data_IF_161006431256
#
_entry.id   IF_161006431256
#
_cell.length_a   1.000
_cell.length_b   1.000
_cell.length_c   1.000
_cell.angle_alpha   90.00
_cell.angle_beta   90.00
_cell.angle_gamma   90.00
#
_symmetry.space_group_name_H-M   'P 1'
#
loop_
_entity.id
_entity.type
_entity.pdbx_description
1 polymer ?
#
# COMPACT_ATOMS: atom_id res chain seq x y z
N UNK A 1 -8.15 -4.46 -17.00
CA UNK A 1 -6.91 -3.68 -17.04
C UNK A 1 -6.47 -3.84 -15.39
N UNK A 2 -5.48 -4.73 -14.65
CA UNK A 2 -5.25 -3.71 -13.68
C UNK A 2 -4.73 -2.72 -13.62
N UNK A 3 -4.55 -1.74 -12.90
CA UNK A 3 -4.26 -0.12 -12.69
C UNK A 3 -3.20 -0.27 -12.18
N UNK A 4 -2.27 -0.99 -12.25
CA UNK A 4 -0.61 -0.99 -12.01
C UNK A 4 0.21 -0.73 -13.52
N UNK A 5 0.72 0.35 -13.26
CA UNK A 5 1.91 0.67 -14.70
C UNK A 5 2.63 -0.53 -15.20
N UNK A 6 3.10 -0.35 -16.33
CA UNK A 6 3.98 -1.54 -16.95
C UNK A 6 5.61 -1.79 -16.09
N UNK A 7 5.52 -2.11 -14.53
CA UNK A 7 6.65 -1.77 -13.89
C UNK A 7 5.95 -3.46 -12.90
N UNK A 8 7.18 -3.99 -12.50
CA UNK A 8 7.30 -4.79 -11.88
C UNK A 8 8.12 -4.17 -10.53
N UNK A 9 7.97 -4.88 -9.31
CA UNK A 9 8.20 -4.22 -8.17
C UNK A 9 9.24 -5.42 -7.83
N UNK A 10 10.31 -4.69 -7.69
CA UNK A 10 12.05 -5.56 -7.19
C UNK A 10 12.12 -6.73 -7.97
N UNK A 11 12.02 -6.62 -9.25
CA UNK A 11 12.06 -7.27 -10.55
C UNK A 11 13.93 -7.85 -10.28
N UNK A 12 14.25 -6.62 -10.17
CA UNK A 12 15.84 -6.92 -10.24
C UNK A 12 16.53 -7.94 -9.00
N UNK A 13 15.31 -8.22 -8.30
CA UNK A 13 15.91 -8.87 -7.36
C UNK A 13 14.94 -10.45 -7.02
N UNK A 14 13.85 -10.45 -7.92
CA UNK A 14 13.44 -11.55 -7.97
C UNK A 14 14.43 -12.91 -8.90
N UNK A 15 13.90 -13.82 -8.64
CA UNK A 15 14.34 -14.94 -9.58
C UNK A 15 13.65 -15.37 -10.84
N UNK A 16 12.49 -15.16 -11.10
CA UNK A 16 11.53 -14.97 -12.23
C UNK A 16 10.88 -13.50 -12.21
N UNK A 17 10.63 -13.04 -13.38
CA UNK A 17 9.71 -12.01 -13.93
C UNK A 17 8.23 -12.45 -14.98
N UNK A 18 7.26 -12.81 -14.18
CA UNK A 18 6.11 -12.96 -14.89
C UNK A 18 5.22 -12.05 -15.51
N UNK A 19 4.62 -12.24 -16.78
CA UNK A 19 4.51 -11.13 -17.54
C UNK A 19 2.47 -11.68 -18.39
N UNK A 20 1.32 -11.04 -17.87
CA UNK A 20 0.44 -11.66 -18.26
C UNK A 20 -0.13 -10.12 -19.44
N UNK A 21 -0.35 -10.97 -20.86
CA UNK A 21 -1.29 -10.53 -21.60
C UNK A 21 -2.09 -10.92 -22.11
N UNK A 22 -3.34 -10.72 -21.65
CA UNK A 22 -4.54 -11.31 -21.89
C UNK A 22 -4.49 -12.52 -21.10
N UNK A 23 -4.80 -13.49 -21.82
CA UNK A 23 -4.86 -14.96 -21.66
C UNK A 23 -3.05 -15.58 -22.01
N UNK A 24 -1.96 -15.25 -22.48
CA UNK A 24 -0.79 -15.16 -22.14
C UNK A 24 0.16 -14.94 -21.11
N UNK A 25 0.50 -16.19 -21.31
CA UNK A 25 1.65 -16.06 -19.48
C UNK A 25 3.16 -16.59 -19.83
N UNK A 26 3.68 -15.21 -19.72
CA UNK A 26 5.27 -15.42 -20.17
C UNK A 26 6.34 -15.12 -19.14
N UNK A 27 7.69 -15.85 -18.89
CA UNK A 27 8.69 -15.75 -18.54
C UNK A 27 9.47 -14.34 -19.15
N UNK A 28 9.20 -13.32 -18.37
CA UNK A 28 10.13 -12.17 -19.16
C UNK A 28 11.94 -12.72 -18.80
N UNK A 29 12.38 -12.22 -19.94
CA UNK A 29 14.00 -12.75 -20.03
C UNK A 29 14.98 -11.99 -18.99
N UNK A 30 14.10 -10.68 -18.34
CA UNK A 30 14.52 -10.27 -17.44
C UNK A 30 13.84 -8.49 -17.00
N UNK A 31 14.49 -7.78 -16.65
CA UNK A 31 13.67 -6.46 -16.72
C UNK A 31 15.36 -4.97 -16.87
N UNK A 32 14.46 -4.17 -17.63
CA UNK A 32 15.03 -2.83 -17.82
C UNK A 32 15.90 -2.47 -16.57
N UNK A 33 16.26 -1.09 -16.62
CA UNK A 33 16.43 -0.40 -15.42
C UNK A 33 15.90 -0.14 -14.51
N UNK A 34 15.89 -0.08 -13.37
CA UNK A 34 15.62 -0.08 -12.09
C UNK A 34 15.34 1.88 -11.93
N UNK A 35 13.79 1.91 -12.10
CA UNK A 35 13.38 3.60 -11.93
C UNK A 35 13.20 4.28 -9.96
N UNK A 36 14.00 5.60 -10.38
CA UNK A 36 13.33 6.04 -8.90
C UNK A 36 11.75 5.83 -8.77
N UNK A 37 11.39 5.99 -7.77
CA UNK A 37 10.27 5.78 -6.93
C UNK A 37 9.78 6.77 -5.83
N UNK A 38 8.62 7.24 -5.42
CA UNK A 38 8.67 8.06 -4.74
C UNK A 38 9.14 7.37 -3.22
N UNK A 39 8.49 6.38 -3.11
CA UNK A 39 9.24 5.51 -2.08
C UNK A 39 10.33 4.95 -2.43
N UNK A 40 11.67 5.05 -1.93
CA UNK A 40 12.91 4.67 -2.34
C UNK A 40 13.37 2.92 -1.91
N UNK A 41 12.45 2.71 -1.21
CA UNK A 41 12.36 1.07 -0.77
C UNK A 41 11.31 0.34 -1.73
N UNK A 42 10.89 1.07 -2.72
CA UNK A 42 10.06 0.22 -4.08
C UNK A 42 10.86 0.53 -5.61
N UNK A 43 11.42 -0.98 -5.62
CA UNK A 43 12.22 -0.52 -6.85
C UNK A 43 11.21 -0.84 -8.07
N UNK A 44 11.31 0.06 -8.84
CA UNK A 44 10.57 -0.23 -10.00
C UNK A 44 10.79 -0.93 -11.29
N UNK A 45 10.93 -2.09 -11.93
CA UNK A 45 11.52 -2.07 -13.24
C UNK A 45 10.74 -2.59 -14.13
N UNK A 46 10.39 -2.12 -15.48
CA UNK A 46 9.97 -2.70 -16.87
C UNK A 46 10.24 -4.21 -16.90
N UNK A 47 9.15 -4.82 -16.52
CA UNK A 47 9.91 -6.12 -17.52
C UNK A 47 10.06 -6.13 -18.92
N UNK A 48 10.90 -6.68 -19.66
CA UNK A 48 11.29 -6.80 -20.54
C UNK A 48 10.53 -7.68 -21.76
N UNK A 49 10.40 -7.15 -23.00
CA UNK A 49 9.56 -7.67 -23.84
C UNK A 49 9.81 -8.81 -24.49
N UNK A 50 8.86 -9.77 -24.92
CA UNK A 50 9.78 -11.14 -25.47
C UNK A 50 9.64 -12.06 -24.46
N UNK A 51 10.50 -12.86 -24.53
CA UNK A 51 10.95 -14.19 -23.84
C UNK A 51 10.05 -15.79 -24.01
N UNK A 52 10.14 -16.31 -22.93
CA UNK A 52 9.54 -18.02 -23.55
C UNK A 52 7.76 -18.16 -22.79
N UNK A 53 7.22 -18.40 -23.78
CA UNK A 53 5.31 -18.29 -23.58
C UNK A 53 5.22 -19.59 -22.20
N UNK A 54 4.57 -19.32 -21.32
CA UNK A 54 4.84 -20.68 -20.42
C UNK A 54 3.72 -21.19 -20.78
N UNK A 55 2.36 -20.36 -20.42
CA UNK A 55 0.07 -21.13 -21.02
C UNK A 55 -0.43 -20.32 -21.16
N UNK A 56 -1.06 -20.77 -21.85
CA UNK A 56 -2.39 -19.94 -22.55
C UNK A 56 -3.80 -20.22 -21.87
N UNK A 57 -4.39 -19.37 -22.24
CA UNK A 57 -6.18 -19.56 -22.70
C UNK A 57 -6.95 -18.64 -20.92
N UNK A 58 -8.14 -19.37 -20.98
CA UNK A 58 -8.67 -18.59 -19.69
C UNK A 58 -7.99 -18.63 -18.18
N UNK A 59 -7.83 -20.10 -17.92
CA UNK A 59 -6.70 -19.99 -16.73
C UNK A 59 -5.84 -19.40 -16.41
N UNK A 60 -5.48 -18.47 -16.81
CA UNK A 60 -4.02 -17.35 -17.02
C UNK A 60 -4.40 -16.27 -16.63
N UNK A 61 -5.15 -15.90 -16.75
CA UNK A 61 -6.42 -14.68 -16.55
C UNK A 61 -6.94 -15.05 -15.01
N UNK A 62 -7.83 -15.92 -15.08
CA UNK A 62 -8.05 -16.42 -14.17
C UNK A 62 -7.04 -16.04 -12.78
N UNK A 63 -6.02 -17.21 -12.97
CA UNK A 63 -4.48 -16.62 -11.86
C UNK A 63 -4.27 -15.85 -11.84
N UNK A 64 -3.84 -14.54 -13.14
CA UNK A 64 -3.45 -13.11 -12.80
C UNK A 64 -4.63 -12.35 -11.78
N UNK A 65 -5.95 -12.73 -11.88
CA UNK A 65 -7.03 -12.01 -11.17
C UNK A 65 -6.65 -12.46 -9.83
N UNK A 66 -6.42 -13.31 -9.42
CA UNK A 66 -5.96 -14.43 -8.09
C UNK A 66 -4.79 -13.73 -7.53
N UNK A 67 -3.75 -13.20 -8.27
CA UNK A 67 -2.64 -12.83 -8.12
C UNK A 67 -2.51 -11.13 -7.24
N UNK A 68 -3.65 -10.45 -8.34
CA UNK A 68 -3.49 -9.50 -8.77
C UNK A 68 -4.50 -9.39 -6.94
N UNK A 69 -5.64 -9.80 -6.75
CA UNK A 69 -6.28 -9.89 -5.24
C UNK A 69 -5.15 -10.46 -4.49
N UNK A 70 -4.32 -11.05 -4.45
CA UNK A 70 -2.92 -11.62 -3.04
C UNK A 70 -2.41 -10.31 -3.31
N UNK A 71 -1.50 -9.79 -4.27
CA UNK A 71 -0.86 -8.17 -4.43
C UNK A 71 -1.63 -7.15 -3.76
N UNK A 72 -2.88 -6.66 -3.41
CA UNK A 72 -3.80 -6.07 -2.96
C UNK A 72 -3.86 -6.19 -1.82
N UNK A 73 -4.46 -7.42 -1.60
CA UNK A 73 -4.11 -7.86 0.28
C UNK A 73 -2.89 -7.35 0.75
N UNK A 74 -1.69 -7.95 0.57
CA UNK A 74 -0.67 -7.86 0.50
C UNK A 74 -0.21 -6.17 0.85
N UNK A 75 -0.96 -5.20 -0.10
CA UNK A 75 -0.18 -4.14 0.09
C UNK A 75 -1.34 -3.44 1.23
N UNK A 76 -2.56 -3.66 1.63
CA UNK A 76 -3.55 -3.31 2.24
C UNK A 76 -2.43 -3.84 3.36
N UNK A 77 -2.30 -5.07 3.98
CA UNK A 77 -1.16 -5.07 5.08
C UNK A 77 -0.47 -4.95 5.35
N UNK A 78 0.63 -3.89 4.35
CA UNK A 78 1.35 -2.73 4.18
C UNK A 78 1.14 -1.50 4.99
N UNK A 79 0.55 -1.35 4.23
CA UNK A 79 -0.75 0.02 4.26
C UNK A 79 -0.87 0.44 6.04
N UNK A 80 -1.48 -1.06 6.40
CA UNK A 80 -1.90 -0.71 7.86
C UNK A 80 -0.57 -0.69 8.80
N UNK A 81 0.54 -1.46 8.41
CA UNK A 81 1.84 -1.56 9.28
C UNK A 81 2.40 0.38 9.11
N UNK A 82 2.71 0.60 8.07
CA UNK A 82 3.00 2.16 7.85
C UNK A 82 1.88 3.15 8.54
N UNK A 83 0.45 2.82 8.52
CA UNK A 83 0.03 3.93 9.12
C UNK A 83 0.13 3.67 10.99
N UNK A 84 0.31 2.83 11.30
CA UNK A 84 0.61 2.70 12.92
C UNK A 84 1.86 2.70 13.22
N UNK A 85 2.85 2.51 12.33
CA UNK A 85 4.35 2.90 12.45
C UNK A 85 4.58 4.43 12.38
N UNK A 86 3.94 5.42 11.87
CA UNK A 86 3.87 6.48 11.55
C UNK A 86 3.02 7.35 13.06
N UNK A 87 2.08 6.25 13.31
CA UNK A 87 1.23 7.03 14.47
C UNK A 87 2.19 6.67 15.50
N UNK A 88 3.00 5.65 15.80
CA UNK A 88 4.00 5.58 17.04
C UNK A 88 5.01 6.08 16.73
N UNK A 89 5.97 6.72 16.12
CA UNK A 89 6.73 7.83 15.74
C UNK A 89 6.32 8.98 16.42
N UNK A 90 4.86 9.18 15.29
CA UNK A 90 4.28 10.69 15.66
C UNK A 90 3.94 10.87 17.15
N UNK A 91 3.50 10.16 17.66
CA UNK A 91 3.09 9.79 19.48
C UNK A 91 4.41 10.03 20.51
N UNK A 92 5.74 9.07 19.98
CA UNK A 92 6.65 9.46 20.55
C UNK A 92 7.21 11.21 20.26
N UNK A 93 7.04 11.34 19.12
CA UNK A 93 7.78 13.13 18.80
C UNK A 93 6.88 13.92 19.78
N UNK A 94 5.71 13.94 19.58
CA UNK A 94 4.94 14.84 20.42
C UNK A 94 4.63 15.58 21.83
N UNK A 95 5.76 13.73 22.11
CA UNK A 95 5.23 13.71 24.03
C UNK A 95 6.70 14.64 24.11
N UNK A 96 8.07 14.68 23.84
CA UNK A 96 9.23 15.06 23.25
C UNK A 96 9.25 16.28 23.00
N UNK A 97 8.60 16.40 21.84
CA UNK A 97 8.88 18.50 21.89
C UNK A 97 8.08 19.55 22.89
N UNK A 98 8.49 20.09 22.96
CA UNK A 98 7.97 21.32 23.44
C UNK A 98 7.87 22.82 23.17
N UNK A 99 6.43 23.28 22.94
CA UNK A 99 5.96 24.64 22.35
C UNK A 99 5.17 25.17 23.33
N UNK A 100 4.98 26.97 23.25
CA UNK A 100 4.70 27.39 24.48
C UNK A 100 4.40 26.92 25.84
N UNK A 101 5.64 26.88 26.31
CA UNK A 101 6.03 25.88 27.67
C UNK A 101 5.72 24.72 28.03
N UNK A 102 5.20 23.82 27.70
CA UNK A 102 4.78 22.49 27.77
C UNK A 102 5.07 21.50 26.58
N UNK A 103 4.81 20.10 26.29
CA UNK A 103 5.26 19.28 25.45
C UNK A 103 3.42 19.34 24.49
N UNK A 104 4.18 19.50 23.07
CA UNK A 104 3.09 19.82 22.35
C UNK A 104 1.75 18.51 21.95
N UNK A 105 1.89 17.05 22.46
CA UNK A 105 1.45 16.34 22.54
C UNK A 105 0.30 17.15 23.98
N UNK A 106 0.51 17.62 24.55
CA UNK A 106 -0.72 18.42 25.84
C UNK A 106 -1.31 18.90 25.19
N UNK A 107 -1.59 19.34 24.01
CA UNK A 107 -2.64 20.22 23.37
C UNK A 107 -4.21 19.52 22.87
N UNK A 108 -4.89 19.73 22.86
CA UNK A 108 -5.89 19.19 22.53
C UNK A 108 -6.64 18.66 21.09
N UNK A 109 -5.62 19.91 20.29
CA UNK A 109 -5.87 19.87 18.80
C UNK A 109 -4.96 18.77 18.18
N UNK A 110 -3.84 18.87 19.10
CA UNK A 110 -2.90 16.96 18.68
C UNK A 110 -3.55 16.08 18.73
N UNK A 111 -4.19 15.96 20.17
CA UNK A 111 -4.90 14.71 21.11
C UNK A 111 -5.87 14.33 19.89
N UNK A 112 -6.98 15.08 19.29
CA UNK A 112 -8.23 14.58 18.99
C UNK A 112 -7.02 13.94 17.21
N UNK A 113 -6.32 15.21 16.39
CA UNK A 113 -5.77 14.68 15.08
C UNK A 113 -5.20 13.00 15.49
N UNK A 114 -4.34 12.72 16.38
CA UNK A 114 -3.94 10.93 16.59
C UNK A 114 -5.10 10.29 17.08
N UNK A 115 -5.59 10.92 17.68
CA UNK A 115 -7.44 10.04 18.33
C UNK A 115 -7.55 9.74 16.61
N UNK A 116 -8.70 10.66 15.89
CA UNK A 116 -8.81 10.00 14.82
C UNK A 116 -7.83 9.31 13.81
N UNK A 117 -6.61 9.24 13.79
CA UNK A 117 -5.87 8.57 13.21
C UNK A 117 -5.31 7.01 13.52
N UNK A 118 -5.72 7.00 15.09
CA UNK A 118 -5.45 5.39 15.68
C UNK A 118 -6.86 4.94 15.32
N UNK A 119 -8.38 5.82 15.21
CA UNK A 119 -9.62 5.46 15.15
C UNK A 119 -9.55 4.89 13.59
N UNK A 120 -9.09 5.69 12.62
CA UNK A 120 -9.10 5.00 11.10
C UNK A 120 -8.10 3.71 11.00
N UNK A 121 -7.36 3.34 11.55
CA UNK A 121 -5.98 2.45 11.66
C UNK A 121 -6.88 1.01 12.27
N UNK A 122 -7.64 1.38 13.36
CA UNK A 122 -8.12 0.34 14.12
C UNK A 122 -9.72 -0.24 13.19
N UNK A 123 -10.36 0.62 12.68
CA UNK A 123 -10.87 0.44 12.07
C UNK A 123 -10.86 -0.38 10.33
N UNK A 124 -9.55 -0.06 9.97
CA UNK A 124 -8.99 -0.39 8.62
C UNK A 124 -8.63 -2.29 9.04
N UNK A 125 -8.46 -2.44 10.47
CA UNK A 125 -7.96 -3.99 11.01
C UNK A 125 -8.90 -4.88 10.71
N UNK A 126 -10.02 -5.10 11.40
CA UNK A 126 -10.96 -6.12 11.30
C UNK A 126 -10.93 -6.01 9.49
N UNK A 127 -11.12 -5.15 8.48
CA UNK A 127 -11.21 -5.61 7.42
C UNK A 127 -10.23 -6.03 6.58
N UNK A 128 -9.19 -5.67 7.17
CA UNK A 128 -7.76 -6.86 6.41
C UNK A 128 -8.44 -8.30 6.96
N UNK A 129 -8.38 -7.98 8.19
CA UNK A 129 -8.63 -9.90 8.66
C UNK A 129 -9.75 -10.72 7.86
N UNK A 130 -10.95 -10.00 7.91
CA UNK A 130 -11.90 -10.45 7.06
C UNK A 130 -11.56 -10.96 5.09
N UNK A 131 -10.75 -10.22 4.97
CA UNK A 131 -10.50 -10.04 3.46
C UNK A 131 -9.35 -11.52 3.63
N UNK A 132 -8.42 -11.45 4.44
CA UNK A 132 -7.41 -12.70 4.99
C UNK A 132 -8.15 -13.97 4.67
N UNK A 133 -9.70 -14.25 5.72
CA UNK A 133 -10.06 -15.57 5.75
C UNK A 133 -11.22 -15.73 4.35
N UNK A 134 -11.69 -14.68 3.80
CA UNK A 134 -12.19 -14.95 2.22
C UNK A 134 -11.20 -15.13 1.16
N UNK A 135 -9.99 -14.41 1.31
CA UNK A 135 -8.90 -15.40 0.41
C UNK A 135 -8.67 -16.87 0.86
N UNK A 136 -8.17 -16.86 2.10
CA UNK A 136 -8.39 -18.41 2.68
C UNK A 136 -9.31 -19.35 1.94
N UNK A 137 -10.98 -18.99 2.26
CA UNK A 137 -12.36 -19.91 1.75
C UNK A 137 -11.98 -20.21 0.19
N UNK A 138 -11.39 -18.91 -0.92
CA UNK A 138 -11.17 -19.19 -2.11
C UNK A 138 -12.42 -19.12 -2.44
N UNK A 139 -13.45 -18.20 -1.98
CA UNK A 139 -14.65 -17.71 -3.11
C UNK A 139 -14.49 -16.71 -3.73
N UNK A 140 -15.78 -16.38 -4.31
CA UNK A 140 -15.92 -15.28 -5.07
C UNK A 140 -16.00 -13.91 -4.36
N UNK A 141 -16.15 -13.80 -2.80
CA UNK A 141 -16.84 -12.38 -2.07
C UNK A 141 -15.11 -12.52 -1.96
N UNK A 142 -14.41 -13.09 -2.38
CA UNK A 142 -12.92 -12.29 -1.48
C UNK A 142 -12.23 -11.07 -2.15
N UNK A 143 -13.08 -10.88 -3.18
CA UNK A 143 -12.49 -9.76 -4.33
C UNK A 143 -12.91 -7.95 -3.63
N UNK A 144 -13.93 -8.65 -3.44
CA UNK A 144 -14.56 -7.45 -2.65
C UNK A 144 -14.30 -7.00 -1.21
N UNK A 145 -13.84 -8.06 0.08
CA UNK A 145 -13.44 -7.97 0.90
C UNK A 145 -11.98 -7.37 1.01
N UNK A 146 -11.49 -8.10 0.12
CA UNK A 146 -9.79 -7.61 -0.08
C UNK A 146 -9.41 -5.77 -0.69
N UNK A 147 -10.73 -5.75 -1.71
CA UNK A 147 -11.21 -4.28 -1.92
C UNK A 147 -11.35 -2.90 -0.75
N UNK A 148 -12.19 -3.62 -0.02
CA UNK A 148 -12.41 -3.11 0.81
C UNK A 148 -11.34 -2.72 2.38
N UNK A 149 -10.32 -4.14 2.50
CA UNK A 149 -9.34 -3.72 3.14
C UNK A 149 -8.47 -2.53 2.55
N UNK A 150 -8.02 -2.96 1.24
CA UNK A 150 -7.05 -2.26 0.31
C UNK A 150 -7.25 -0.79 0.73
N UNK A 151 -8.93 -0.29 -0.01
CA UNK A 151 -9.11 1.15 0.49
C UNK A 151 -9.16 1.34 1.91
N UNK A 152 -9.64 0.70 2.83
CA UNK A 152 -9.67 1.42 4.33
C UNK A 152 -8.49 1.25 4.68
N UNK A 153 -7.47 0.58 5.06
CA UNK A 153 -5.90 0.74 5.20
C UNK A 153 -5.02 1.84 4.43
N UNK A 154 -5.06 1.44 3.15
CA UNK A 154 -4.36 2.59 1.96
C UNK A 154 -4.79 4.11 2.72
N UNK A 155 -6.32 4.58 2.48
CA UNK A 155 -6.58 5.96 3.42
C UNK A 155 -6.43 6.03 4.80
N UNK A 156 -6.41 4.97 5.67
CA UNK A 156 -5.86 5.37 6.94
C UNK A 156 -4.82 5.31 7.12
N UNK A 157 -3.67 4.67 6.20
CA UNK A 157 -2.38 4.86 6.42
C UNK A 157 -2.15 6.68 5.75
N UNK A 158 -2.29 7.00 4.98
CA UNK A 158 -2.42 8.30 4.10
C UNK A 158 -3.06 9.21 4.92
N UNK A 159 -3.80 9.05 5.96
CA UNK A 159 -4.32 10.10 7.21
C UNK A 159 -3.02 10.15 8.06
N UNK A 160 -2.77 9.15 8.75
CA UNK A 160 -1.88 9.40 9.55
C UNK A 160 -0.54 9.98 8.74
N UNK A 161 -0.28 9.19 7.87
CA UNK A 161 1.32 10.47 7.10
C UNK A 161 0.79 11.95 7.02
N UNK A 162 -0.39 12.31 6.80
CA UNK A 162 -0.58 13.72 6.48
C UNK A 162 -0.48 14.44 8.33
N UNK A 163 -1.02 13.37 9.14
CA UNK A 163 -1.23 14.00 10.36
C UNK A 163 0.17 14.08 10.62
N UNK A 164 1.26 12.87 10.69
CA UNK A 164 2.04 12.57 10.55
C UNK A 164 3.48 14.28 10.75
N UNK A 165 3.51 14.57 9.09
CA UNK A 165 4.05 15.91 8.45
C UNK A 165 3.42 16.81 9.21
N UNK A 166 2.12 17.15 9.68
CA UNK A 166 1.48 18.46 9.99
C UNK A 166 2.49 18.53 11.12
N UNK A 167 2.61 17.50 12.13
CA UNK A 167 2.83 17.78 13.53
C UNK A 167 4.31 17.44 13.87
N UNK A 168 4.89 16.92 12.94
CA UNK A 168 6.50 17.23 12.87
C UNK A 168 7.06 18.80 12.26
N UNK A 169 5.98 19.52 11.83
CA UNK A 169 6.68 20.64 10.96
C UNK A 169 7.62 20.84 9.92
N UNK A 170 8.15 21.63 9.83
CA UNK A 170 9.70 21.47 9.16
C UNK A 170 10.16 20.30 8.74
N UNK A 171 10.93 19.55 10.30
CA UNK A 171 11.26 18.19 10.08
C UNK A 171 10.86 17.42 9.66
N UNK A 172 9.68 17.21 9.66
CA UNK A 172 9.03 15.74 8.85
C UNK A 172 9.29 16.38 7.13
N UNK A 173 9.99 17.35 6.49
CA UNK A 173 10.27 17.69 5.95
C UNK A 173 11.78 17.37 5.20
N UNK A 174 12.57 17.50 5.87
CA UNK A 174 13.80 16.81 6.06
C UNK A 174 14.29 15.27 6.08
N UNK A 175 15.52 14.78 5.08
CA UNK A 175 15.82 13.46 5.27
C UNK A 175 16.59 13.29 6.64
N UNK A 176 16.17 14.03 7.65
CA UNK A 176 17.07 13.71 9.18
C UNK A 176 16.18 12.69 9.59
N UNK A 177 15.45 12.77 9.36
CA UNK A 177 13.91 11.97 10.04
C UNK A 177 13.11 10.89 9.19
N UNK A 178 13.68 9.21 9.45
CA UNK A 178 13.17 8.89 9.01
C UNK A 178 11.76 8.14 8.52
N UNK A 179 11.25 9.64 9.14
CA UNK A 179 9.62 9.81 8.84
C UNK A 179 9.29 10.16 7.33
N UNK A 180 10.28 10.70 6.33
CA UNK A 180 10.12 11.00 5.21
C UNK A 180 9.99 9.81 4.40
N UNK A 181 10.67 8.55 4.93
CA UNK A 181 10.63 7.17 3.85
C UNK A 181 9.43 6.97 4.42
N UNK A 182 8.83 7.08 5.69
CA UNK A 182 7.34 6.10 6.35
C UNK A 182 6.24 7.07 5.17
N UNK A 183 6.30 8.37 5.00
CA UNK A 183 5.16 9.30 4.23
C UNK A 183 4.92 8.95 2.93
N UNK A 184 6.55 9.03 2.15
CA UNK A 184 6.42 8.81 0.89
C UNK A 184 5.61 6.76 0.32
N UNK A 185 6.33 6.37 1.70
CA UNK A 185 5.70 4.78 1.53
C UNK A 185 3.95 4.58 1.31
N UNK A 186 2.78 5.68 2.23
CA UNK A 186 2.36 5.54 2.46
C UNK A 186 1.24 6.00 1.53
N UNK A 187 1.81 7.37 0.79
CA UNK A 187 1.84 7.90 -0.81
C UNK A 187 1.83 6.95 -1.78
N UNK A 188 2.89 6.08 -2.26
CA UNK A 188 3.07 5.17 -3.12
C UNK A 188 1.96 3.78 -2.78
N UNK A 189 1.95 3.24 -1.36
CA UNK A 189 0.82 2.20 -1.25
C UNK A 189 -0.56 2.98 -1.68
N UNK A 190 -0.54 4.19 -1.46
CA UNK A 190 -2.42 4.29 -1.74
C UNK A 190 -2.48 3.82 -3.01
N UNK A 191 -2.08 4.08 -3.81
CA UNK A 191 -2.54 3.65 -5.60
C UNK A 191 -1.75 2.53 -6.13
N UNK A 192 -0.60 1.68 -5.37
CA UNK A 192 -0.19 0.44 -5.41
C UNK A 192 -1.71 -0.61 -5.21
N UNK A 193 -1.41 -1.43 -6.60
CA UNK A 193 -2.54 -2.98 -6.51
C UNK A 193 -4.04 -2.58 -6.50
N UNK A 194 -4.14 -1.44 -6.96
CA UNK A 194 -5.53 -0.68 -6.82
C UNK A 194 -5.70 1.00 -6.41
N UNK A 195 -6.29 1.80 -7.11
CA UNK A 195 -6.18 2.96 -6.78
C UNK A 195 -7.79 3.01 -5.42
N UNK A 196 -8.06 4.29 -4.56
CA UNK A 196 -9.34 3.83 -4.22
C UNK A 196 -10.41 4.35 -5.20
N UNK A 197 -10.57 4.92 -6.04
CA UNK A 197 -11.50 5.21 -6.95
C UNK A 197 -12.12 3.30 -7.34
N UNK A 198 -11.06 2.46 -8.03
CA UNK A 198 -11.13 1.54 -8.14
C UNK A 198 -11.66 0.55 -7.26
N UNK A 199 -11.14 0.59 -5.76
CA UNK A 199 -11.50 -0.61 -4.99
C UNK A 199 -12.63 0.12 -4.58
N UNK A 200 -13.19 1.33 -4.23
CA UNK A 200 -14.44 1.41 -4.12
C UNK A 200 -15.31 1.01 -4.73
N UNK A 201 -15.58 1.02 -6.32
CA UNK A 201 -15.93 0.54 -7.31
C UNK A 201 -16.02 -0.85 -7.08
N UNK A 202 -14.98 -1.53 -7.22
CA UNK A 202 -14.98 -3.01 -6.53
C UNK A 202 -15.39 -3.45 -5.57
N UNK A 203 -15.71 -3.07 -4.41
CA UNK A 203 -16.85 -2.99 -3.38
C UNK A 203 -18.26 -3.18 -3.70
N UNK A 204 -18.41 -1.79 -4.30
CA UNK A 204 -20.26 -1.55 -5.01
C UNK A 204 -20.68 -2.60 -6.17
N UNK A 205 -19.60 -3.58 -6.67
CA UNK A 205 -19.94 -4.22 -7.84
C UNK A 205 -21.41 -5.23 -7.36
N UNK A 206 -21.51 -5.75 -7.96
CA UNK A 206 -22.94 -7.30 -7.50
C UNK A 206 -22.50 -8.25 -7.32
#
# INVERSE_FOLDING_TARGET
>A
MADGGPYALDADAADAVLAVRGEELWLAPGHGPVRTSLDPARRLAPPLLGGEPLARGAAVAAAAERAADWAAFATAAQSLGVGLALLDRTVAYVKQRTQFGRAIGSFQAVQHQLADVLIGLEFARPLLHGAAVALAAGGSGARAEVAAAKVAAGDAAYAAARTALQLHGAIGYTDEYDLSLWIRKARALRGAWGSPSACRARVLAP
#
